data_IF_774552774684
#
_entry.id   IF_774552774684
#
_cell.length_a   1.000
_cell.length_b   1.000
_cell.length_c   1.000
_cell.angle_alpha   90.00
_cell.angle_beta   90.00
_cell.angle_gamma   90.00
#
_symmetry.space_group_name_H-M   'P 1'
#
loop_
_entity.id
_entity.type
_entity.pdbx_description
1 polymer ?
#
# COMPACT_ATOMS: atom_id res chain seq x y z
N UNK A 1 -6.06 5.38 -35.78
CA UNK A 1 -6.34 4.35 -34.07
C UNK A 1 -5.40 5.04 -32.98
N UNK A 2 -5.35 6.27 -32.13
CA UNK A 2 -4.62 7.04 -31.83
C UNK A 2 -4.50 6.44 -30.66
N UNK A 3 -3.60 5.72 -30.45
CA UNK A 3 -3.16 5.15 -29.05
C UNK A 3 -2.89 6.73 -27.89
N UNK A 4 -3.96 7.48 -27.01
CA UNK A 4 -3.86 8.32 -26.33
C UNK A 4 -3.18 7.57 -25.14
N UNK A 5 -1.78 7.70 -25.25
CA UNK A 5 -0.61 6.76 -23.72
C UNK A 5 -1.27 8.23 -22.86
N UNK A 6 -1.94 7.97 -21.93
CA UNK A 6 -2.65 8.68 -20.67
C UNK A 6 -1.09 8.24 -20.64
N UNK A 7 -0.45 9.53 -19.75
CA UNK A 7 0.86 10.00 -18.98
C UNK A 7 -0.56 9.61 -17.12
N UNK A 8 0.19 8.81 -16.31
CA UNK A 8 -0.59 8.40 -15.00
C UNK A 8 -0.69 10.35 -14.41
N UNK A 9 -1.33 10.29 -14.22
CA UNK A 9 -1.81 11.85 -13.66
C UNK A 9 -0.36 11.93 -12.71
N UNK A 10 0.12 13.22 -12.25
CA UNK A 10 1.52 13.33 -11.89
C UNK A 10 0.44 13.23 -10.38
N UNK A 11 1.15 12.04 -9.21
CA UNK A 11 0.09 11.47 -8.15
C UNK A 11 0.84 12.05 -6.85
N UNK A 12 1.36 13.11 -6.95
CA UNK A 12 1.98 13.93 -5.55
C UNK A 12 3.00 14.92 -6.39
N UNK A 13 3.57 15.54 -5.58
CA UNK A 13 5.15 16.46 -5.71
C UNK A 13 5.88 16.03 -5.80
N UNK A 14 6.12 14.48 -4.79
CA UNK A 14 7.18 14.22 -3.93
C UNK A 14 7.08 12.30 -4.08
N UNK A 15 8.42 12.36 -4.43
CA UNK A 15 8.23 10.62 -4.35
C UNK A 15 9.70 10.17 -3.11
N UNK A 16 8.87 9.14 -2.40
CA UNK A 16 10.05 8.50 -1.74
C UNK A 16 10.07 6.80 -2.01
N UNK A 17 11.41 6.47 -2.00
CA UNK A 17 11.89 4.79 -2.47
C UNK A 17 11.85 4.01 -1.59
N UNK A 18 11.39 2.96 -0.93
CA UNK A 18 12.26 1.56 -0.77
C UNK A 18 12.68 0.62 -1.81
N UNK A 19 12.67 -0.80 -1.35
CA UNK A 19 13.19 -1.81 -1.98
C UNK A 19 12.28 -1.97 -2.94
N UNK A 20 10.78 -2.13 -2.53
CA UNK A 20 9.38 -3.00 -3.29
C UNK A 20 8.32 -1.58 -3.15
N UNK A 21 8.60 -0.88 -2.86
CA UNK A 21 7.14 0.29 -2.84
C UNK A 21 8.12 1.38 -2.99
N UNK A 22 6.84 2.71 -4.21
CA UNK A 22 7.16 3.84 -4.35
C UNK A 22 5.95 4.22 -3.33
N UNK A 23 6.17 5.61 -2.57
CA UNK A 23 5.51 6.65 -1.70
C UNK A 23 5.48 7.51 -2.59
N UNK A 24 4.12 8.25 -3.04
CA UNK A 24 4.14 9.65 -3.42
C UNK A 24 3.01 10.02 -2.57
N UNK A 25 3.89 11.74 -2.43
CA UNK A 25 3.04 12.46 -1.08
C UNK A 25 3.14 13.90 -1.71
N UNK A 26 2.50 14.96 -0.89
CA UNK A 26 2.43 16.70 -1.27
C UNK A 26 3.07 17.54 -0.71
N UNK A 27 4.13 17.09 0.44
CA UNK A 27 4.39 17.89 1.42
C UNK A 27 5.16 16.55 2.31
N UNK A 28 6.39 17.14 2.89
CA UNK A 28 7.11 16.75 3.54
C UNK A 28 6.37 16.35 5.01
N UNK A 29 5.30 16.84 5.80
CA UNK A 29 4.89 16.99 6.99
C UNK A 29 3.90 15.47 6.40
N UNK A 30 3.43 14.79 5.16
CA UNK A 30 2.56 13.76 5.23
C UNK A 30 3.44 12.51 5.05
N UNK A 31 4.80 12.86 4.61
CA UNK A 31 5.26 11.65 4.90
C UNK A 31 5.92 11.61 6.36
N UNK A 32 6.41 12.57 6.84
CA UNK A 32 6.62 12.30 8.66
C UNK A 32 5.37 11.72 9.25
N UNK A 33 3.93 12.41 8.91
CA UNK A 33 2.75 12.14 9.79
C UNK A 33 2.52 10.09 9.23
N UNK A 34 3.12 10.03 7.89
CA UNK A 34 2.53 8.73 7.84
C UNK A 34 3.92 7.46 8.41
N UNK A 35 5.18 8.40 9.02
CA UNK A 35 6.10 7.69 9.69
C UNK A 35 5.52 7.55 11.15
N UNK A 36 4.68 8.60 11.65
CA UNK A 36 4.25 8.65 13.11
C UNK A 36 3.71 7.64 13.30
N UNK A 37 2.73 7.50 12.22
CA UNK A 37 1.16 6.68 12.31
C UNK A 37 1.34 4.95 11.91
N UNK A 38 2.34 5.28 11.08
CA UNK A 38 2.78 3.61 11.20
C UNK A 38 3.49 3.02 12.25
N UNK A 39 2.75 2.04 13.12
CA UNK A 39 2.94 1.65 14.27
C UNK A 39 3.34 -0.25 13.85
N UNK A 40 4.48 0.06 13.43
CA UNK A 40 4.71 -1.28 12.65
C UNK A 40 6.14 -1.50 13.01
N UNK A 41 6.89 -2.21 13.22
CA UNK A 41 7.77 -3.14 13.82
C UNK A 41 8.41 -3.65 13.38
N UNK A 42 9.33 -4.46 12.28
CA UNK A 42 9.90 -5.50 11.30
C UNK A 42 10.41 -6.07 12.41
N UNK A 43 10.26 -7.35 12.91
CA UNK A 43 11.54 -8.82 13.40
C UNK A 43 12.71 -8.05 13.01
N UNK A 44 13.64 -8.54 14.39
CA UNK A 44 14.97 -8.04 14.24
C UNK A 44 15.48 -8.71 13.13
N UNK A 45 15.41 -9.73 12.40
CA UNK A 45 16.08 -11.05 11.82
C UNK A 45 15.94 -9.77 10.28
N UNK A 46 14.63 -9.84 10.24
CA UNK A 46 14.18 -8.85 8.59
C UNK A 46 14.89 -8.00 8.40
N UNK A 47 15.12 -6.40 9.20
CA UNK A 47 16.14 -5.54 9.49
C UNK A 47 17.78 -5.79 9.73
N UNK A 48 18.10 -7.02 9.88
CA UNK A 48 19.46 -7.21 9.96
C UNK A 48 19.58 -7.81 8.05
N UNK A 49 18.93 -8.39 7.89
CA UNK A 49 18.83 -9.02 6.09
C UNK A 49 18.30 -7.39 5.09
N UNK A 50 18.02 -6.91 5.59
CA UNK A 50 17.49 -5.73 5.04
C UNK A 50 18.19 -4.86 4.52
N UNK A 51 18.88 -3.98 6.02
CA UNK A 51 20.00 -3.12 5.93
C UNK A 51 21.51 -3.78 5.43
N UNK A 52 21.43 -5.03 5.53
CA UNK A 52 22.65 -5.82 4.59
C UNK A 52 22.75 -5.54 3.47
N UNK A 53 21.39 -5.33 2.39
CA UNK A 53 21.25 -4.94 1.18
C UNK A 53 21.41 -3.48 0.81
N UNK A 54 20.57 -2.35 1.67
CA UNK A 54 20.34 -1.01 1.44
C UNK A 54 21.64 0.06 1.72
N UNK A 55 22.12 0.75 0.81
CA UNK A 55 22.52 2.21 1.30
C UNK A 55 21.71 3.30 0.64
N UNK A 56 21.51 3.66 2.01
CA UNK A 56 22.30 4.66 3.03
C UNK A 56 22.21 4.01 4.95
N UNK A 57 22.61 4.02 5.70
CA UNK A 57 22.66 3.75 6.69
C UNK A 57 21.30 3.49 7.53
N UNK A 58 21.47 2.65 8.66
CA UNK A 58 20.02 2.61 9.53
C UNK A 58 19.45 3.23 10.53
N UNK A 59 20.59 4.37 10.55
CA UNK A 59 20.49 5.51 11.49
C UNK A 59 19.75 6.85 10.62
N UNK A 60 18.96 6.50 9.43
CA UNK A 60 18.46 7.89 9.14
C UNK A 60 16.64 7.36 9.11
N UNK A 61 15.84 8.70 9.52
CA UNK A 61 14.28 8.49 9.99
C UNK A 61 14.01 7.66 8.26
N UNK A 62 14.29 8.04 7.39
CA UNK A 62 13.38 7.56 6.20
C UNK A 62 14.24 5.99 5.95
N UNK A 63 15.77 5.64 6.39
CA UNK A 63 15.89 4.37 6.43
C UNK A 63 15.19 3.21 7.15
N UNK A 64 14.31 3.32 8.08
CA UNK A 64 13.41 3.25 9.22
C UNK A 64 12.05 2.95 8.32
N UNK A 65 11.73 4.20 8.13
CA UNK A 65 10.16 4.35 7.21
C UNK A 65 10.35 3.34 6.66
N UNK A 66 11.31 3.02 5.25
CA UNK A 66 11.49 2.13 4.37
C UNK A 66 11.79 1.09 4.27
N UNK A 67 12.25 0.48 6.08
CA UNK A 67 12.04 -1.01 6.53
C UNK A 67 11.13 -1.26 7.19
N UNK A 68 10.31 -0.50 7.51
CA UNK A 68 8.72 -0.86 7.77
C UNK A 68 7.64 -0.80 7.29
N UNK A 69 8.07 -0.19 6.12
CA UNK A 69 6.93 -0.70 4.81
C UNK A 69 7.18 -2.15 4.24
N UNK A 70 8.89 -2.20 4.06
CA UNK A 70 9.45 -3.73 3.36
C UNK A 70 8.73 -4.29 4.07
N UNK A 71 9.31 -4.32 5.76
CA UNK A 71 8.98 -5.39 6.59
C UNK A 71 7.33 -5.52 6.88
N UNK A 72 6.24 -4.61 6.67
CA UNK A 72 4.98 -4.80 6.59
C UNK A 72 4.81 -5.78 5.25
N UNK A 73 5.13 -5.09 4.07
CA UNK A 73 4.99 -6.56 2.69
C UNK A 73 5.46 -7.51 3.26
N UNK A 74 6.47 -7.90 3.64
CA UNK A 74 6.65 -8.92 3.70
C UNK A 74 6.26 -10.11 4.79
N UNK A 75 5.26 -9.41 5.79
CA UNK A 75 4.77 -9.48 6.95
C UNK A 75 3.68 -10.01 6.73
N UNK A 76 2.90 -9.30 5.45
CA UNK A 76 1.64 -9.76 4.39
C UNK A 76 2.07 -11.14 3.78
N UNK A 77 3.20 -11.09 3.26
CA UNK A 77 3.43 -12.68 2.35
C UNK A 77 3.53 -13.60 3.31
N UNK A 78 4.18 -13.38 4.18
CA UNK A 78 4.14 -14.52 5.21
C UNK A 78 2.75 -14.71 5.69
N UNK A 79 1.78 -14.17 6.10
CA UNK A 79 0.52 -14.41 6.36
C UNK A 79 0.11 -15.24 5.26
N UNK A 80 0.06 -14.85 4.11
CA UNK A 80 -0.52 -15.45 2.92
C UNK A 80 0.25 -16.32 2.51
N UNK A 81 1.33 -17.07 3.17
CA UNK A 81 2.02 -17.81 2.48
C UNK A 81 2.57 -17.67 1.04
N UNK A 82 2.62 -16.46 0.82
CA UNK A 82 3.43 -16.11 -0.61
C UNK A 82 5.02 -15.99 -0.39
N UNK A 83 5.44 -16.44 -1.36
CA UNK A 83 6.69 -16.46 -1.78
C UNK A 83 6.71 -15.16 -2.31
N UNK A 84 8.22 -14.48 -1.59
CA UNK A 84 8.42 -12.92 -2.31
C UNK A 84 8.76 -13.13 -3.59
N UNK A 85 7.82 -13.12 -4.73
CA UNK A 85 8.18 -13.51 -6.46
C UNK A 85 8.73 -12.10 -6.28
N UNK A 86 8.97 -11.55 -7.67
CA UNK A 86 9.63 -10.04 -8.20
C UNK A 86 8.02 -9.73 -8.65
N UNK A 87 7.21 -9.34 -7.10
CA UNK A 87 6.28 -8.33 -7.86
C UNK A 87 6.57 -7.51 -8.61
N UNK A 88 5.62 -7.02 -9.49
CA UNK A 88 5.91 -5.15 -9.17
C UNK A 88 5.58 -4.60 -8.07
N UNK A 89 6.35 -3.27 -8.99
CA UNK A 89 6.65 -2.21 -7.40
C UNK A 89 5.40 -1.59 -7.37
N UNK A 90 5.18 -1.92 -5.92
CA UNK A 90 4.01 -1.37 -5.27
C UNK A 90 4.12 0.73 -5.21
N UNK A 91 3.03 1.16 -5.48
CA UNK A 91 2.72 2.16 -5.35
C UNK A 91 1.87 2.78 -4.12
N UNK A 92 1.97 3.49 -3.58
CA UNK A 92 1.19 3.93 -2.43
C UNK A 92 1.21 5.73 -2.07
N UNK A 93 -0.12 6.11 -2.91
CA UNK A 93 -0.48 7.60 -2.30
C UNK A 93 -1.22 7.98 -1.37
N UNK A 94 -0.14 9.34 -0.68
CA UNK A 94 -1.02 9.36 0.70
C UNK A 94 -1.74 10.45 0.35
N UNK A 95 -3.09 10.20 0.49
CA UNK A 95 -4.42 11.68 0.53
C UNK A 95 -4.73 11.94 1.57
N UNK A 96 -5.14 13.12 2.15
CA UNK A 96 -5.31 14.15 3.59
C UNK A 96 -5.89 12.93 4.15
N UNK A 97 -7.80 13.01 3.44
CA UNK A 97 -8.74 12.39 4.21
C UNK A 97 -9.40 11.20 3.09
N UNK A 98 -10.18 10.65 3.71
CA UNK A 98 -11.56 9.82 2.99
C UNK A 98 -11.70 10.28 1.65
N UNK A 99 -11.86 11.69 2.33
CA UNK A 99 -13.11 12.30 1.03
C UNK A 99 -12.40 12.22 -0.44
N UNK A 100 -10.95 12.36 -0.34
CA UNK A 100 -9.79 12.97 -1.64
C UNK A 100 -9.77 10.77 -1.97
N UNK A 101 -10.08 10.21 -0.97
CA UNK A 101 -9.43 8.59 -1.46
C UNK A 101 -10.57 8.24 -2.22
N UNK A 102 -12.39 9.05 -1.68
CA UNK A 102 -13.09 8.68 -2.34
C UNK A 102 -13.61 9.51 -3.94
N UNK A 103 -12.85 10.33 -4.02
CA UNK A 103 -12.72 11.52 -5.05
C UNK A 103 -11.71 10.46 -6.06
N UNK A 104 -10.78 9.78 -5.91
CA UNK A 104 -10.17 9.20 -6.88
C UNK A 104 -10.91 7.80 -6.78
N UNK A 105 -11.06 7.14 -5.79
CA UNK A 105 -12.02 5.68 -6.29
C UNK A 105 -13.29 5.84 -7.43
N UNK A 106 -13.84 6.76 -7.07
CA UNK A 106 -15.19 7.51 -8.11
C UNK A 106 -14.17 7.06 -9.94
N UNK A 107 -12.86 7.87 -9.92
CA UNK A 107 -12.36 7.83 -11.58
C UNK A 107 -11.97 6.09 -11.97
N UNK A 108 -11.95 5.50 -11.17
CA UNK A 108 -11.30 3.93 -11.07
C UNK A 108 -12.45 3.11 -11.40
N UNK A 109 -13.70 3.78 -10.49
CA UNK A 109 -15.15 2.80 -10.40
C UNK A 109 -16.02 3.66 -11.16
N UNK A 110 -16.20 4.31 -12.01
CA UNK A 110 -17.40 5.29 -12.57
C UNK A 110 -18.40 4.55 -11.75
N UNK A 111 -18.79 2.72 -11.82
CA UNK A 111 -20.65 2.91 -11.71
C UNK A 111 -20.85 2.81 -10.00
N UNK A 112 -22.08 3.13 -9.61
CA UNK A 112 -22.50 3.25 -8.43
C UNK A 112 -22.28 1.54 -7.84
N UNK A 113 -21.18 1.39 -7.72
CA UNK A 113 -20.51 -0.13 -7.00
C UNK A 113 -21.43 -0.34 -5.38
N UNK A 114 -22.09 -1.14 -5.09
CA UNK A 114 -22.67 -1.14 -3.58
C UNK A 114 -22.03 -1.04 -2.84
N UNK A 115 -22.55 -0.27 -1.59
CA UNK A 115 -21.43 0.11 0.20
C UNK A 115 -21.02 -1.31 -0.18
N UNK A 116 -19.52 -1.42 -0.17
CA UNK A 116 -19.30 -2.26 0.62
C UNK A 116 -19.40 -2.34 2.42
N UNK A 117 -19.87 -2.84 3.18
CA UNK A 117 -20.37 -3.50 4.21
C UNK A 117 -20.35 -1.89 5.27
N UNK A 118 -21.03 -1.10 5.10
CA UNK A 118 -21.01 -0.30 6.72
C UNK A 118 -20.09 0.96 7.26
N UNK A 119 -19.15 0.95 6.35
CA UNK A 119 -18.40 2.31 6.67
C UNK A 119 -18.65 3.04 5.66
N UNK A 120 -18.92 4.49 6.46
CA UNK A 120 -19.03 5.75 5.96
C UNK A 120 -17.99 6.58 5.33
N UNK A 121 -17.01 6.19 5.01
CA UNK A 121 -15.51 6.69 4.80
C UNK A 121 -14.77 5.65 4.12
N UNK A 122 -14.36 5.49 2.92
CA UNK A 122 -13.25 4.56 2.04
C UNK A 122 -12.50 5.29 2.92
N UNK A 123 -11.37 4.50 3.17
CA UNK A 123 -10.20 4.76 3.83
C UNK A 123 -8.90 4.94 3.29
N UNK A 124 -8.77 3.68 2.18
CA UNK A 124 -8.04 3.38 0.98
C UNK A 124 -8.94 2.05 0.29
N UNK A 125 -8.10 2.37 -0.91
CA UNK A 125 -8.19 1.34 -2.01
C UNK A 125 -7.33 0.61 -2.76
N UNK A 126 -7.07 -0.52 -2.59
CA UNK A 126 -6.00 -0.65 -4.14
C UNK A 126 -6.93 -0.65 -5.53
N UNK A 127 -5.81 -0.15 -6.69
CA UNK A 127 -6.35 0.09 -7.95
C UNK A 127 -5.12 -0.85 -8.80
N UNK A 128 -5.55 -1.79 -9.04
CA UNK A 128 -4.97 -3.45 -9.98
C UNK A 128 -4.55 -2.96 -10.67
N UNK A 129 -4.60 -2.29 -12.03
CA UNK A 129 -4.25 -1.34 -13.38
C UNK A 129 -2.92 -1.00 -12.70
N UNK A 130 -2.57 -0.03 -12.23
CA UNK A 130 -1.44 0.61 -11.93
C UNK A 130 -0.77 0.30 -10.84
N UNK A 131 -0.80 -1.08 -10.00
CA UNK A 131 -0.23 -1.61 -8.79
C UNK A 131 -0.41 -0.27 -7.51
N UNK A 132 -1.12 0.35 -7.31
CA UNK A 132 -1.81 1.80 -6.38
C UNK A 132 -2.10 1.45 -5.17
N UNK A 133 -1.93 1.75 -4.27
CA UNK A 133 -3.11 2.21 -3.15
C UNK A 133 -3.09 3.30 -3.09
N UNK A 134 -4.18 3.73 -3.02
CA UNK A 134 -4.90 4.99 -2.55
C UNK A 134 -4.95 5.42 -1.21
N UNK A 135 -4.07 6.23 -0.48
CA UNK A 135 -4.99 5.59 1.26
C UNK A 135 -5.03 7.12 1.91
N UNK A 136 -5.95 7.40 2.89
CA UNK A 136 -6.11 8.10 3.57
C UNK A 136 -5.16 8.44 4.53
N UNK A 137 -4.53 9.65 5.16
CA UNK A 137 -3.35 10.06 6.14
C UNK A 137 -4.48 9.76 7.50
N UNK A 138 -5.76 10.56 7.47
CA UNK A 138 -6.14 11.23 8.45
C UNK A 138 -6.99 10.22 9.13
N UNK A 139 -7.33 8.74 8.37
CA UNK A 139 -7.72 7.65 9.44
C UNK A 139 -7.00 6.15 8.77
N UNK A 140 -5.63 6.86 8.61
CA UNK A 140 -4.28 5.77 8.46
C UNK A 140 -4.48 4.93 9.91
N UNK A 141 -4.37 3.56 9.78
CA UNK A 141 -3.48 2.68 10.57
C UNK A 141 -2.69 1.41 9.33
N UNK A 142 -1.81 0.98 10.24
CA UNK A 142 -1.33 -0.27 9.22
C UNK A 142 -1.75 -1.26 9.39
N UNK A 143 -3.13 -1.66 9.65
CA UNK A 143 -3.81 -2.72 9.35
C UNK A 143 -4.57 -2.45 8.03
N UNK A 144 -5.35 -1.35 7.76
CA UNK A 144 -5.87 -0.54 6.43
C UNK A 144 -4.25 -0.51 5.23
N UNK A 145 -3.13 -0.81 5.46
CA UNK A 145 -2.69 -0.70 4.52
C UNK A 145 -1.70 -2.12 4.62
N UNK A 146 -1.88 -2.84 5.29
CA UNK A 146 -1.93 -4.36 4.99
C UNK A 146 -3.19 -5.12 4.56
N UNK A 147 -3.92 -4.47 4.87
CA UNK A 147 -5.44 -4.92 3.87
C UNK A 147 -5.41 -4.59 2.53
N UNK A 148 -4.96 -3.25 1.87
CA UNK A 148 -4.76 -3.51 0.80
C UNK A 148 -3.33 -4.12 0.31
N UNK A 149 -2.35 -3.71 0.76
CA UNK A 149 -0.66 -4.92 0.13
C UNK A 149 -1.57 -6.18 0.15
N UNK A 150 -2.37 -6.41 0.38
CA UNK A 150 -3.05 -8.12 0.40
C UNK A 150 -3.52 -8.53 -1.04
N UNK A 151 -4.77 -7.09 -1.32
CA UNK A 151 -5.30 -7.13 -2.37
C UNK A 151 -4.18 -7.18 -3.72
N UNK A 152 -2.59 -6.05 -3.22
CA UNK A 152 -1.57 -6.07 -4.48
C UNK A 152 -1.28 -7.68 -4.48
N UNK A 153 -0.41 -8.17 -3.05
CA UNK A 153 -0.33 -9.67 -3.69
C UNK A 153 -1.03 -10.36 -4.29
N UNK A 154 -2.40 -11.17 -3.83
CA UNK A 154 -3.54 -11.43 -4.92
C UNK A 154 -3.57 -11.61 -6.45
N UNK A 155 -3.85 -9.92 -6.40
CA UNK A 155 -3.68 -9.45 -7.68
C UNK A 155 -2.40 -10.19 -8.91
N UNK A 156 -0.97 -9.92 -7.85
CA UNK A 156 0.26 -9.62 -9.03
C UNK A 156 0.55 -11.61 -8.46
N UNK A 157 0.05 -11.95 -8.07
CA UNK A 157 0.25 -13.72 -7.40
C UNK A 157 -0.68 -14.56 -8.65
N UNK A 158 -1.69 -14.41 -9.01
CA UNK A 158 -2.80 -15.44 -9.49
C UNK A 158 -3.18 -14.42 -10.42
N UNK A 159 -3.17 -15.17 -11.77
CA UNK A 159 -4.01 -14.86 -12.92
C UNK A 159 -4.93 -16.00 -13.90
N UNK A 160 -6.05 -15.87 -13.80
CA UNK A 160 -7.09 -15.05 -13.10
C UNK A 160 -6.80 -14.30 -11.95
N UNK A 161 -6.85 -13.31 -10.95
CA UNK A 161 -6.89 -12.85 -9.66
C UNK A 161 -8.14 -13.91 -8.88
N UNK A 162 -8.52 -14.19 -7.54
CA UNK A 162 -9.14 -14.34 -7.13
C UNK A 162 -10.47 -13.77 -6.83
N UNK A 163 -11.45 -14.38 -6.82
CA UNK A 163 -12.85 -13.69 -6.67
C UNK A 163 -13.06 -12.83 -5.43
N UNK A 164 -13.58 -11.15 -5.78
CA UNK A 164 -13.40 -10.47 -4.93
C UNK A 164 -13.52 -10.42 -3.48
N UNK A 165 -14.61 -11.38 -3.19
CA UNK A 165 -15.42 -11.95 -1.54
C UNK A 165 -14.11 -12.76 -1.41
N UNK A 166 -13.44 -13.45 -2.39
CA UNK A 166 -12.30 -14.54 -1.72
C UNK A 166 -10.85 -12.82 -1.14
N UNK A 167 -11.03 -12.24 -2.02
CA UNK A 167 -9.83 -11.22 -1.75
C UNK A 167 -9.74 -10.99 -0.84
N UNK A 168 -11.14 -10.27 -0.08
CA UNK A 168 -11.72 -9.20 0.74
C UNK A 168 -11.80 -10.47 2.34
N UNK A 169 -11.56 -11.46 1.98
CA UNK A 169 -11.57 -12.58 3.37
C UNK A 169 -10.24 -12.39 3.79
N UNK A 170 -9.26 -12.94 2.89
CA UNK A 170 -7.85 -12.82 2.78
C UNK A 170 -7.29 -11.56 3.79
N UNK A 171 -7.46 -10.21 3.00
CA UNK A 171 -7.79 -9.20 3.12
C UNK A 171 -8.29 -8.60 4.69
N UNK A 172 -9.33 -8.68 5.01
CA UNK A 172 -9.91 -9.39 6.87
C UNK A 172 -8.97 -10.02 7.61
N UNK A 173 -8.68 -11.68 6.82
CA UNK A 173 -7.91 -11.87 7.73
C UNK A 173 -6.16 -11.07 8.00
N UNK A 174 -5.93 -11.08 6.90
CA UNK A 174 -4.46 -10.10 7.69
C UNK A 174 -4.32 -9.13 8.18
N UNK A 175 -5.33 -7.85 7.79
CA UNK A 175 -5.55 -7.15 8.75
C UNK A 175 -5.71 -7.40 10.24
N UNK A 176 -6.24 -8.44 10.34
CA UNK A 176 -6.88 -9.14 12.27
C UNK A 176 -5.54 -9.83 12.47
N UNK A 177 -4.70 -10.27 11.85
CA UNK A 177 -3.65 -11.03 12.28
C UNK A 177 -2.45 -10.57 12.00
N UNK A 178 -2.32 -9.20 11.76
CA UNK A 178 -0.85 -8.27 11.50
C UNK A 178 -0.37 -8.12 13.18
N UNK A 179 0.26 -8.35 13.69
CA UNK A 179 1.07 -8.18 14.79
C UNK A 179 2.18 -7.37 14.87
#
# INVERSE_FOLDING_TARGET
>A
MVFLSVCPPAWGKQHFYTQRTAICYESADDLQEFDQKLRFMPPAHFLEIYFRQVEPAPTSSLGNLAAKIDGLLAAVCRLLRLRPQTFPRLHIILLKDGYQVQLRHRLFQPSPARPFLGYGHLLAFYESGHHTIFLSLADFHEGVLAHEMTHHLLCTAYQPPPPAQIQEAWASYVEAHLK
#
